data_IF_436742279780
#
_entry.id   IF_436742279780
#
_cell.length_a   1.000
_cell.length_b   1.000
_cell.length_c   1.000
_cell.angle_alpha   90.00
_cell.angle_beta   90.00
_cell.angle_gamma   90.00
#
_symmetry.space_group_name_H-M   'P 1'
#
loop_
_entity.id
_entity.type
_entity.pdbx_description
1 polymer ?
#
# COMPACT_ATOMS: atom_id res chain seq x y z
N UNK A 1 -7.17 40.31 -7.26
CA UNK A 1 -8.62 38.85 -6.62
C UNK A 1 -8.89 38.60 -8.05
N UNK A 2 -9.54 37.13 -8.80
CA UNK A 2 -9.95 37.34 -9.85
C UNK A 2 -10.97 37.27 -9.17
N UNK A 3 -12.25 37.80 -9.90
CA UNK A 3 -13.50 37.75 -9.92
C UNK A 3 -14.32 37.07 -10.51
N UNK A 4 -14.62 35.56 -9.87
CA UNK A 4 -15.57 34.58 -11.08
C UNK A 4 -17.46 35.16 -11.16
N UNK A 5 -17.84 34.92 -12.58
CA UNK A 5 -19.19 35.76 -12.64
C UNK A 5 -20.29 34.58 -12.02
N UNK A 6 -21.30 34.83 -12.45
CA UNK A 6 -22.67 34.23 -11.71
C UNK A 6 -22.25 32.61 -12.45
N UNK A 7 -21.87 32.36 -13.82
CA UNK A 7 -21.56 30.94 -14.71
C UNK A 7 -20.90 30.06 -13.95
N UNK A 8 -19.34 30.88 -14.01
CA UNK A 8 -18.31 30.39 -13.44
C UNK A 8 -18.40 30.00 -11.89
N UNK A 9 -19.55 30.63 -10.93
CA UNK A 9 -19.70 30.29 -10.06
C UNK A 9 -20.19 29.07 -9.47
N UNK A 10 -21.53 29.05 -10.42
CA UNK A 10 -22.22 27.86 -10.74
C UNK A 10 -21.37 26.29 -11.00
N UNK A 11 -20.56 26.71 -11.97
CA UNK A 11 -19.63 25.72 -12.53
C UNK A 11 -18.54 25.14 -11.50
N UNK A 12 -18.43 25.94 -10.40
CA UNK A 12 -17.40 25.63 -9.75
C UNK A 12 -18.19 24.85 -8.37
N UNK A 13 -19.45 25.37 -8.13
CA UNK A 13 -20.69 24.70 -7.51
C UNK A 13 -20.70 23.28 -8.08
N UNK A 14 -20.99 23.24 -8.97
CA UNK A 14 -21.57 21.35 -9.54
C UNK A 14 -19.82 20.88 -9.67
N UNK A 15 -19.29 21.60 -10.19
CA UNK A 15 -17.95 20.68 -10.80
C UNK A 15 -17.05 20.41 -9.81
N UNK A 16 -16.79 20.91 -9.13
CA UNK A 16 -15.56 21.42 -7.83
C UNK A 16 -15.81 20.18 -6.61
N UNK A 17 -15.08 19.72 -5.69
CA UNK A 17 -15.38 19.81 -4.21
C UNK A 17 -15.15 20.52 -3.31
N UNK A 18 -15.48 21.34 -3.43
CA UNK A 18 -15.04 22.66 -2.60
C UNK A 18 -16.10 22.47 -1.55
N UNK A 19 -17.66 22.19 -1.68
CA UNK A 19 -18.56 22.37 -1.14
C UNK A 19 -19.10 20.79 0.02
N UNK A 20 -20.09 21.08 0.70
CA UNK A 20 -20.09 19.88 1.06
C UNK A 20 -21.44 19.74 -0.05
N UNK A 21 -21.53 18.19 0.39
CA UNK A 21 -22.51 17.50 -0.41
C UNK A 21 -22.14 17.70 -2.11
N UNK A 22 -20.69 17.85 -2.42
CA UNK A 22 -20.45 17.59 -3.81
C UNK A 22 -20.49 15.96 -4.59
N UNK A 23 -20.57 16.17 -5.58
CA UNK A 23 -21.06 15.17 -6.60
C UNK A 23 -19.74 14.21 -7.24
N UNK A 24 -20.69 13.07 -6.88
CA UNK A 24 -19.44 11.56 -7.55
C UNK A 24 -19.50 12.32 -8.88
N UNK A 25 -18.21 11.35 -9.43
CA UNK A 25 -17.80 11.28 -10.93
C UNK A 25 -19.15 10.88 -11.28
N UNK A 26 -19.76 9.75 -11.32
CA UNK A 26 -21.35 9.60 -11.85
C UNK A 26 -22.29 10.81 -12.09
N UNK A 27 -22.40 10.95 -11.13
CA UNK A 27 -23.23 12.28 -10.79
C UNK A 27 -22.92 13.46 -11.53
N UNK A 28 -21.59 13.43 -12.00
CA UNK A 28 -20.60 14.50 -12.48
C UNK A 28 -20.99 14.35 -13.74
N UNK A 29 -20.70 13.29 -14.23
CA UNK A 29 -20.90 12.55 -15.91
C UNK A 29 -22.39 12.52 -16.16
N UNK A 30 -23.60 12.70 -15.22
CA UNK A 30 -24.92 12.91 -15.66
C UNK A 30 -25.17 14.45 -15.73
N UNK A 31 -24.80 15.11 -14.94
CA UNK A 31 -24.69 16.63 -14.95
C UNK A 31 -24.06 17.20 -16.17
N UNK A 32 -23.26 16.64 -16.94
CA UNK A 32 -22.40 16.82 -18.34
C UNK A 32 -23.68 17.13 -19.39
N UNK A 33 -25.12 16.92 -19.15
CA UNK A 33 -26.15 17.26 -19.81
C UNK A 33 -26.49 18.62 -19.54
N UNK A 34 -26.13 19.31 -18.86
CA UNK A 34 -26.55 20.75 -18.21
C UNK A 34 -25.79 21.81 -19.30
N UNK A 35 -27.19 22.57 -19.51
CA UNK A 35 -26.00 23.69 -20.69
C UNK A 35 -25.27 24.54 -19.77
N UNK A 36 -24.03 24.53 -19.69
CA UNK A 36 -23.09 25.45 -18.83
C UNK A 36 -22.81 27.15 -19.40
N UNK A 37 -24.20 27.10 -20.10
CA UNK A 37 -23.67 28.67 -20.55
C UNK A 37 -25.10 29.25 -20.20
N UNK A 38 -26.28 28.61 -19.23
CA UNK A 38 -27.13 29.00 -18.49
C UNK A 38 -27.09 29.09 -17.43
N UNK A 39 -27.39 29.87 -16.04
CA UNK A 39 -27.60 29.79 -15.18
C UNK A 39 -29.24 28.87 -14.98
N UNK A 40 -28.87 27.34 -13.78
CA UNK A 40 -29.70 26.77 -13.45
C UNK A 40 -30.97 26.97 -12.76
N UNK A 41 -31.92 27.00 -13.65
CA UNK A 41 -33.28 27.12 -12.14
C UNK A 41 -34.09 26.61 -11.77
N UNK A 42 -35.13 26.13 -11.13
CA UNK A 42 -36.00 25.24 -10.95
C UNK A 42 -37.15 24.72 -12.38
N UNK A 43 -37.08 25.49 -13.27
CA UNK A 43 -37.38 24.86 -14.42
C UNK A 43 -36.77 24.28 -15.79
N UNK A 44 -35.67 24.42 -15.40
CA UNK A 44 -34.45 24.06 -16.37
C UNK A 44 -34.08 22.82 -15.58
N UNK A 45 -34.28 22.25 -14.40
CA UNK A 45 -34.05 20.74 -13.36
C UNK A 45 -34.91 19.91 -13.83
N UNK A 46 -36.43 20.87 -13.74
CA UNK A 46 -37.13 19.89 -13.98
C UNK A 46 -37.71 19.28 -15.58
N UNK A 47 -36.71 19.93 -16.56
CA UNK A 47 -36.98 19.67 -17.85
C UNK A 47 -35.89 18.42 -18.11
N UNK A 48 -35.01 18.33 -17.05
CA UNK A 48 -33.83 16.93 -16.96
C UNK A 48 -34.13 15.60 -17.16
N UNK A 49 -33.72 14.64 -17.72
CA UNK A 49 -34.08 13.34 -17.32
C UNK A 49 -32.74 13.14 -16.26
N UNK A 50 -33.37 13.06 -14.96
CA UNK A 50 -31.99 12.93 -13.81
C UNK A 50 -33.04 12.62 -12.50
N UNK A 51 -32.70 12.00 -12.06
CA UNK A 51 -33.10 11.30 -10.57
C UNK A 51 -34.04 12.05 -9.87
N UNK A 52 -34.90 12.33 -8.99
CA UNK A 52 -35.14 13.38 -7.93
C UNK A 52 -34.30 13.62 -7.01
N UNK A 53 -33.42 12.59 -6.52
CA UNK A 53 -32.82 12.74 -5.86
C UNK A 53 -31.69 13.86 -5.52
N UNK A 54 -31.04 13.53 -7.07
CA UNK A 54 -30.31 14.18 -7.67
C UNK A 54 -30.44 15.22 -8.03
N UNK A 55 -31.73 15.60 -8.25
CA UNK A 55 -32.34 17.33 -8.53
C UNK A 55 -32.48 17.71 -7.05
N UNK A 56 -32.87 17.31 -5.98
CA UNK A 56 -32.54 17.72 -4.75
C UNK A 56 -31.34 18.25 -4.64
N UNK A 57 -30.07 17.17 -4.87
CA UNK A 57 -28.74 17.78 -4.31
C UNK A 57 -28.23 18.89 -5.11
N UNK A 58 -28.63 19.04 -6.39
CA UNK A 58 -28.36 20.38 -7.36
C UNK A 58 -28.36 21.35 -6.59
N UNK A 59 -30.28 21.64 -6.10
CA UNK A 59 -30.88 22.64 -6.04
C UNK A 59 -29.85 23.25 -4.42
N UNK A 60 -29.39 21.91 -3.86
CA UNK A 60 -28.87 22.26 -2.39
C UNK A 60 -27.24 22.54 -2.23
N UNK A 61 -26.95 22.36 -3.44
CA UNK A 61 -25.55 22.63 -3.73
C UNK A 61 -25.74 23.98 -4.21
N UNK A 62 -26.77 24.54 -5.21
CA UNK A 62 -26.51 25.73 -5.73
C UNK A 62 -26.94 26.56 -4.75
N UNK A 63 -27.91 26.55 -3.50
CA UNK A 63 -28.29 27.36 -2.61
C UNK A 63 -27.25 27.82 -1.43
N UNK A 64 -25.74 26.99 -1.52
CA UNK A 64 -24.21 27.31 -0.75
C UNK A 64 -24.01 28.36 -1.22
N UNK A 65 -24.36 29.81 -1.96
CA UNK A 65 -23.68 30.63 -2.75
C UNK A 65 -22.65 31.17 -1.97
N UNK A 66 -23.28 31.33 -0.42
CA UNK A 66 -22.32 32.19 0.66
C UNK A 66 -21.12 31.74 1.02
N UNK A 67 -21.51 30.38 1.36
CA UNK A 67 -20.37 29.30 1.40
C UNK A 67 -19.17 29.32 0.68
N UNK A 68 -19.80 29.26 -1.12
CA UNK A 68 -18.94 29.42 -2.03
C UNK A 68 -17.78 30.43 -1.73
N UNK A 69 -18.93 31.64 -1.45
CA UNK A 69 -17.69 32.69 -1.39
C UNK A 69 -17.13 32.99 -0.37
N UNK A 70 -16.73 32.61 0.79
CA UNK A 70 -15.82 32.35 1.92
C UNK A 70 -14.74 31.43 1.62
N UNK A 71 -15.01 30.25 0.28
CA UNK A 71 -14.20 29.24 0.41
C UNK A 71 -13.15 29.69 -0.67
N UNK A 72 -14.20 30.59 -1.64
CA UNK A 72 -13.08 31.42 -2.81
C UNK A 72 -12.49 32.19 -2.23
N UNK A 73 -12.84 33.10 -1.18
CA UNK A 73 -12.16 34.40 -0.65
C UNK A 73 -10.82 33.37 0.52
N UNK A 74 -10.45 32.08 0.52
CA UNK A 74 -9.92 31.29 1.44
C UNK A 74 -8.66 31.19 0.26
N UNK A 75 -9.29 30.36 -1.08
CA UNK A 75 -8.50 29.65 -1.96
C UNK A 75 -7.50 31.16 -2.27
N UNK A 76 -8.24 32.37 -2.57
CA UNK A 76 -7.45 33.69 -2.97
C UNK A 76 -6.46 34.22 -1.90
N UNK A 77 -6.67 33.95 -0.36
CA UNK A 77 -5.42 34.54 0.76
C UNK A 77 -4.22 33.11 0.31
N UNK A 78 -4.43 32.06 0.18
CA UNK A 78 -4.10 30.78 -0.15
C UNK A 78 -2.78 30.90 -1.36
N UNK A 79 -3.24 31.83 -2.36
CA UNK A 79 -2.69 32.13 -3.53
C UNK A 79 -3.39 31.11 -4.76
N UNK A 80 -4.32 30.43 -4.75
CA UNK A 80 -5.04 29.32 -5.76
C UNK A 80 -5.99 29.94 -6.20
N UNK A 81 -5.56 29.59 -7.67
CA UNK A 81 -6.34 30.51 -8.56
C UNK A 81 -7.32 29.13 -9.33
N UNK A 82 -9.02 29.08 -9.60
CA UNK A 82 -9.35 28.63 -10.52
C UNK A 82 -9.25 28.71 -11.38
N UNK A 83 -9.04 28.17 -12.97
CA UNK A 83 -9.42 28.40 -14.59
C UNK A 83 -10.38 26.92 -14.58
N UNK A 84 -10.67 27.24 -15.90
CA UNK A 84 -12.01 26.90 -16.68
C UNK A 84 -10.52 26.45 -18.38
N UNK A 85 -10.29 24.95 -18.21
CA UNK A 85 -9.83 25.09 -19.33
C UNK A 85 -10.07 24.91 -20.73
N UNK A 86 -11.60 25.53 -20.83
CA UNK A 86 -12.16 26.02 -22.08
C UNK A 86 -12.20 27.08 -22.25
N UNK A 87 -11.73 28.14 -21.26
CA UNK A 87 -11.42 29.56 -21.53
C UNK A 87 -10.08 30.05 -21.61
N UNK A 88 -9.26 29.23 -20.98
CA UNK A 88 -7.67 28.99 -21.05
C UNK A 88 -6.91 28.47 -21.51
N UNK A 89 -6.13 28.34 -22.40
CA UNK A 89 -5.56 27.18 -23.39
C UNK A 89 -3.96 26.39 -21.67
N UNK A 90 -4.30 25.30 -21.45
CA UNK A 90 -3.82 24.59 -20.65
C UNK A 90 -3.21 22.96 -21.94
N UNK A 91 -1.93 22.94 -21.59
CA UNK A 91 -1.09 22.49 -22.93
C UNK A 91 -1.64 20.85 -22.48
N UNK A 92 -2.03 20.57 -23.73
CA UNK A 92 -2.20 19.40 -24.07
C UNK A 92 -1.61 18.12 -23.32
N UNK A 93 -0.02 18.37 -23.06
CA UNK A 93 1.01 17.54 -22.35
C UNK A 93 0.45 17.57 -21.26
N UNK A 94 -0.32 18.53 -20.04
CA UNK A 94 -0.73 19.03 -18.89
C UNK A 94 -2.21 17.78 -18.82
N UNK A 95 -2.86 18.31 -19.83
CA UNK A 95 -4.50 17.67 -20.17
C UNK A 95 -4.70 16.29 -20.30
N UNK A 96 -3.65 15.87 -20.73
CA UNK A 96 -3.64 14.22 -20.71
C UNK A 96 -2.98 12.89 -19.76
N UNK A 97 -2.25 13.98 -18.47
CA UNK A 97 -2.39 13.61 -17.43
C UNK A 97 -3.37 13.32 -16.18
N UNK A 98 -4.68 13.77 -17.17
CA UNK A 98 -5.71 13.68 -16.09
C UNK A 98 -7.04 12.13 -16.50
N UNK A 99 -7.11 11.56 -16.06
CA UNK A 99 -8.46 10.10 -16.54
C UNK A 99 -9.21 10.88 -16.97
N UNK A 100 -10.03 11.75 -16.67
CA UNK A 100 -11.03 12.85 -17.89
C UNK A 100 -10.26 13.87 -17.81
N UNK A 101 -10.63 14.60 -19.04
CA UNK A 101 -10.30 16.39 -19.13
C UNK A 101 -11.10 17.20 -18.49
N UNK A 102 -10.30 17.85 -17.30
CA UNK A 102 -11.09 18.45 -16.22
C UNK A 102 -11.25 19.72 -17.12
N UNK A 103 -12.64 20.05 -16.53
CA UNK A 103 -13.62 21.27 -16.58
C UNK A 103 -13.30 22.40 -15.77
N UNK A 104 -12.88 22.18 -14.53
CA UNK A 104 -11.79 23.09 -13.98
C UNK A 104 -10.15 22.60 -13.16
N UNK A 105 -9.83 23.68 -13.08
CA UNK A 105 -8.12 23.07 -12.20
C UNK A 105 -8.17 24.50 -11.07
N UNK A 106 -7.75 23.71 -10.21
CA UNK A 106 -7.13 24.76 -8.93
C UNK A 106 -4.95 24.42 -9.49
N UNK A 107 -5.01 25.86 -9.14
CA UNK A 107 -3.63 26.38 -9.87
C UNK A 107 -3.19 27.26 -8.43
N UNK A 108 -1.64 26.80 -8.10
CA UNK A 108 -1.15 27.74 -7.31
C UNK A 108 0.20 27.84 -7.33
N UNK A 109 1.06 28.87 -7.64
CA UNK A 109 2.82 28.81 -8.02
C UNK A 109 2.65 29.42 -9.25
N UNK A 110 4.32 29.19 -9.75
CA UNK A 110 4.30 29.81 -11.33
C UNK A 110 3.92 29.37 -12.70
N UNK A 111 2.67 30.30 -12.73
CA UNK A 111 1.40 29.80 -14.26
C UNK A 111 2.51 30.07 -15.49
N UNK A 112 3.68 30.30 -15.45
CA UNK A 112 4.25 30.55 -16.39
C UNK A 112 4.90 29.60 -17.31
N UNK A 113 4.99 28.08 -16.32
CA UNK A 113 5.33 26.90 -16.45
C UNK A 113 4.42 26.53 -17.18
N UNK A 114 3.03 27.00 -17.71
CA UNK A 114 2.17 25.96 -18.93
C UNK A 114 2.80 26.45 -19.67
N UNK A 115 3.52 27.57 -20.16
CA UNK A 115 4.08 28.03 -21.29
C UNK A 115 5.01 27.25 -21.42
N UNK A 116 5.96 26.41 -21.22
CA UNK A 116 7.15 25.78 -21.51
C UNK A 116 6.50 24.27 -21.94
N UNK A 117 6.93 24.10 -22.90
CA UNK A 117 6.61 22.75 -23.69
C UNK A 117 7.63 21.51 -23.23
N UNK A 118 8.92 21.69 -22.55
CA UNK A 118 10.23 21.24 -22.14
C UNK A 118 9.58 20.76 -21.00
N UNK A 119 8.70 21.37 -19.77
CA UNK A 119 8.84 21.35 -18.72
C UNK A 119 8.57 20.51 -18.07
N UNK A 120 9.10 19.74 -17.03
CA UNK A 120 8.88 18.51 -16.12
C UNK A 120 7.75 18.37 -15.72
N UNK A 121 6.59 17.74 -15.84
CA UNK A 121 5.61 17.12 -15.50
C UNK A 121 5.79 16.09 -14.11
N UNK A 122 5.67 16.04 -12.83
CA UNK A 122 5.95 15.13 -11.79
C UNK A 122 4.05 14.68 -11.66
N UNK A 123 3.28 14.00 -10.66
CA UNK A 123 2.56 13.67 -10.50
C UNK A 123 2.62 12.71 -8.64
N UNK A 124 3.57 12.96 -8.70
CA UNK A 124 3.74 12.33 -6.97
C UNK A 124 4.55 13.44 -6.48
N UNK A 125 4.37 13.35 -4.83
CA UNK A 125 5.22 14.25 -3.95
C UNK A 125 6.53 13.59 -3.98
N UNK A 126 6.57 12.43 -4.21
CA UNK A 126 7.98 11.51 -3.89
C UNK A 126 9.07 12.14 -5.06
N UNK A 127 8.29 11.87 -6.57
CA UNK A 127 9.27 12.54 -7.45
C UNK A 127 9.41 13.60 -7.65
N UNK A 128 8.90 14.74 -6.88
CA UNK A 128 8.86 15.96 -6.53
C UNK A 128 10.09 16.30 -5.64
N UNK A 129 10.38 15.65 -4.76
CA UNK A 129 11.12 15.93 -3.49
C UNK A 129 13.21 15.19 -4.33
N UNK A 130 13.10 14.74 -5.63
CA UNK A 130 13.72 14.35 -6.24
C UNK A 130 14.36 15.77 -7.35
N UNK A 131 13.56 16.88 -7.90
CA UNK A 131 13.81 17.39 -8.88
C UNK A 131 14.24 18.92 -8.35
N UNK A 132 15.28 18.88 -8.52
CA UNK A 132 15.67 20.70 -8.50
C UNK A 132 15.63 21.61 -9.54
N UNK A 133 14.75 20.99 -10.73
CA UNK A 133 14.62 22.20 -11.83
C UNK A 133 13.12 22.67 -11.45
N UNK A 134 12.61 23.38 -11.99
CA UNK A 134 11.30 23.94 -12.31
C UNK A 134 10.39 23.10 -13.22
N UNK A 135 8.96 23.01 -12.16
CA UNK A 135 8.62 21.66 -12.83
C UNK A 135 7.05 22.27 -12.44
N UNK A 136 5.77 21.13 -13.27
CA UNK A 136 4.72 21.56 -13.22
C UNK A 136 4.46 19.93 -12.16
N UNK A 137 3.63 20.21 -10.95
CA UNK A 137 3.44 19.02 -10.16
C UNK A 137 1.44 18.83 -10.21
N UNK A 138 1.04 17.81 -10.44
CA UNK A 138 -0.13 17.27 -10.11
C UNK A 138 -0.18 16.65 -9.11
N UNK A 139 -1.06 17.30 -8.16
CA UNK A 139 -1.22 17.02 -6.74
C UNK A 139 -2.02 15.28 -6.57
N UNK A 140 -1.13 14.62 -6.14
CA UNK A 140 -1.09 13.33 -5.51
C UNK A 140 -1.82 12.84 -4.44
N UNK A 141 -2.42 14.06 -3.62
CA UNK A 141 -2.87 14.52 -2.90
C UNK A 141 -3.89 15.69 -1.92
N UNK A 142 -4.37 15.75 -1.44
CA UNK A 142 -5.41 17.14 -0.76
C UNK A 142 -4.47 18.70 -0.87
N UNK A 143 -4.68 19.29 -1.81
CA UNK A 143 -3.94 20.28 -2.24
C UNK A 143 -3.76 21.62 -1.26
N UNK A 144 -3.96 21.54 0.23
CA UNK A 144 -4.56 22.02 1.64
C UNK A 144 -3.01 21.27 2.17
N UNK A 145 -3.33 20.21 1.99
CA UNK A 145 -2.03 19.00 2.82
C UNK A 145 -1.00 19.25 2.13
N UNK A 146 -0.66 19.33 0.62
CA UNK A 146 0.53 19.82 0.24
C UNK A 146 1.25 20.97 0.46
N UNK A 147 0.36 22.20 0.55
CA UNK A 147 0.70 23.49 0.76
C UNK A 147 1.49 23.54 2.10
N UNK A 148 1.31 22.40 3.28
CA UNK A 148 1.88 22.00 4.52
C UNK A 148 3.01 21.59 4.46
N UNK A 149 3.81 21.23 3.43
CA UNK A 149 4.98 21.10 3.26
C UNK A 149 6.11 21.87 3.29
N UNK A 150 7.13 22.22 4.25
CA UNK A 150 8.22 23.09 3.69
C UNK A 150 8.85 23.44 2.64
N UNK A 151 8.73 21.80 2.18
CA UNK A 151 9.39 21.91 0.76
C UNK A 151 8.90 22.33 -0.61
N UNK A 152 7.51 22.20 -0.06
CA UNK A 152 6.59 23.02 -1.50
C UNK A 152 6.41 24.27 -1.36
N UNK A 153 5.95 24.55 -0.14
CA UNK A 153 5.97 26.22 0.28
C UNK A 153 7.43 26.69 -0.12
N UNK A 154 8.42 26.03 0.05
CA UNK A 154 9.67 27.14 -0.41
C UNK A 154 9.97 26.94 -1.61
N UNK A 155 9.86 25.98 -2.49
CA UNK A 155 9.80 25.84 -3.90
C UNK A 155 8.75 26.84 -4.94
N UNK A 156 7.27 26.64 -3.96
CA UNK A 156 6.31 27.60 -4.14
C UNK A 156 7.07 29.24 -4.25
N UNK A 157 7.58 29.26 -3.54
CA UNK A 157 8.16 31.01 -2.92
C UNK A 157 9.33 31.57 -3.98
N UNK A 158 9.92 30.14 -4.33
CA UNK A 158 11.15 30.72 -5.37
C UNK A 158 10.61 30.61 -6.71
N UNK A 159 9.01 30.42 -6.58
CA UNK A 159 8.39 30.43 -8.42
C UNK A 159 9.11 29.16 -9.10
N UNK A 160 9.50 27.57 -8.71
CA UNK A 160 10.22 26.98 -9.37
C UNK A 160 8.92 26.15 -9.62
N UNK A 161 7.64 25.72 -8.76
CA UNK A 161 6.90 24.82 -9.13
C UNK A 161 5.27 25.60 -9.86
N UNK A 162 4.53 25.08 -10.51
CA UNK A 162 3.06 25.40 -10.58
C UNK A 162 2.38 23.90 -9.99
N UNK A 163 1.98 23.91 -9.08
CA UNK A 163 0.95 23.29 -8.13
C UNK A 163 -0.79 23.23 -8.99
N UNK A 164 -1.09 21.91 -9.28
CA UNK A 164 -1.97 21.96 -10.08
C UNK A 164 -3.07 20.69 -10.00
N UNK A 165 -4.43 20.67 -9.56
CA UNK A 165 -5.69 19.29 -9.58
C UNK A 165 -6.73 19.99 -10.30
N UNK A 166 -7.29 19.06 -10.27
CA UNK A 166 -8.97 19.27 -10.51
C UNK A 166 -9.92 19.30 -9.35
N UNK A 167 -9.38 18.65 -8.45
CA UNK A 167 -9.95 18.51 -7.10
C UNK A 167 -9.39 19.12 -5.70
N UNK A 168 -9.93 20.03 -4.95
CA UNK A 168 -9.20 20.97 -3.87
C UNK A 168 -9.28 19.83 -2.66
N UNK A 169 -10.17 19.21 -2.06
CA UNK A 169 -10.34 18.23 -1.36
C UNK A 169 -9.80 17.19 -1.15
N UNK A 170 -9.77 16.23 -2.42
CA UNK A 170 -9.65 14.77 -3.15
C UNK A 170 -7.84 14.94 -3.89
N UNK A 171 -7.70 13.83 -4.27
CA UNK A 171 -6.55 13.68 -5.01
C UNK A 171 -6.53 13.87 -6.18
N UNK A 172 -5.89 14.48 -7.17
CA UNK A 172 -6.46 14.31 -8.60
C UNK A 172 -6.58 13.64 -9.24
N UNK A 173 -7.74 13.65 -9.89
CA UNK A 173 -8.03 12.40 -11.17
C UNK A 173 -7.08 12.32 -11.96
N UNK A 174 -5.60 11.79 -11.92
CA UNK A 174 -4.45 11.40 -12.83
C UNK A 174 -5.34 10.06 -13.41
N UNK A 175 -4.72 10.36 -14.88
CA UNK A 175 -4.78 8.73 -15.38
C UNK A 175 -3.76 8.21 -14.93
N UNK A 176 -4.20 7.21 -14.75
CA UNK A 176 -3.15 5.96 -14.16
C UNK A 176 -2.41 6.01 -15.54
N UNK A 177 -0.89 5.81 -15.23
CA UNK A 177 -0.03 5.54 -15.85
C UNK A 177 -0.29 4.43 -15.21
N UNK A 178 -0.77 3.51 -16.63
CA UNK A 178 -1.06 1.98 -16.87
C UNK A 178 0.40 1.97 -16.93
N UNK A 179 1.24 1.25 -16.60
CA UNK A 179 2.12 0.63 -15.95
C UNK A 179 0.71 -0.48 -16.82
N UNK A 180 1.22 -0.64 -18.01
CA UNK A 180 0.15 -1.74 -18.86
C UNK A 180 0.08 -2.96 -17.68
N UNK A 181 -1.31 -3.10 -16.91
CA UNK A 181 -1.52 -4.09 -16.54
C UNK A 181 -1.91 -4.85 -17.82
N UNK A 182 -0.49 -5.32 -18.62
CA UNK A 182 -1.17 -6.56 -19.42
C UNK A 182 -1.36 -7.48 -17.72
N UNK A 183 -2.60 -7.79 -18.01
CA UNK A 183 -2.69 -9.30 -17.66
C UNK A 183 -1.54 -10.20 -17.62
N UNK A 184 -0.60 -10.61 -16.29
CA UNK A 184 0.83 -10.89 -16.83
C UNK A 184 0.41 -12.57 -15.71
N UNK A 185 0.02 -13.04 -17.05
CA UNK A 185 0.69 -14.63 -16.58
C UNK A 185 1.90 -14.69 -16.63
N UNK A 186 2.53 -14.92 -15.78
CA UNK A 186 4.18 -15.00 -15.35
C UNK A 186 4.83 -13.83 -14.70
N UNK A 187 4.11 -12.78 -13.85
CA UNK A 187 5.07 -11.82 -13.19
C UNK A 187 5.57 -12.88 -12.19
N UNK A 188 7.18 -12.39 -11.23
CA UNK A 188 7.25 -13.34 -10.41
C UNK A 188 6.48 -12.61 -9.06
N UNK A 189 6.63 -13.66 -8.07
CA UNK A 189 5.73 -13.38 -6.73
C UNK A 189 6.97 -13.85 -5.76
N UNK A 190 6.56 -12.81 -4.81
CA UNK A 190 7.45 -12.64 -3.76
C UNK A 190 6.53 -13.04 -2.48
N UNK A 191 7.10 -14.13 -1.38
CA UNK A 191 6.18 -14.08 -0.20
C UNK A 191 6.97 -13.25 0.63
N UNK A 192 6.38 -12.71 1.24
CA UNK A 192 6.79 -11.87 2.42
C UNK A 192 6.20 -12.36 3.51
N UNK A 193 7.35 -12.83 4.80
CA UNK A 193 6.96 -13.34 6.27
C UNK A 193 7.71 -12.83 7.37
N UNK A 194 7.15 -12.03 7.98
CA UNK A 194 8.01 -11.62 9.48
C UNK A 194 7.16 -11.79 11.08
N UNK A 195 8.12 -11.78 12.02
CA UNK A 195 7.25 -11.68 12.88
C UNK A 195 6.40 -10.55 13.59
N UNK A 196 5.37 -10.92 14.14
CA UNK A 196 4.44 -10.10 14.86
C UNK A 196 4.84 -8.93 15.98
N UNK A 197 5.88 -9.25 16.25
CA UNK A 197 6.65 -8.23 17.53
C UNK A 197 7.23 -7.63 16.67
N UNK A 198 7.95 -7.16 15.38
CA UNK A 198 8.57 -6.39 15.02
C UNK A 198 7.64 -5.12 14.81
N UNK A 199 7.99 -4.11 14.88
CA UNK A 199 7.05 -2.73 14.85
C UNK A 199 7.35 -1.67 13.56
N UNK A 200 8.95 -1.88 13.03
CA UNK A 200 9.48 -1.13 12.24
C UNK A 200 10.03 -2.25 11.38
N UNK A 201 10.36 -1.58 9.75
CA UNK A 201 11.25 -2.17 8.42
C UNK A 201 11.88 -1.93 8.55
N UNK A 202 13.50 -2.09 8.48
CA UNK A 202 15.31 -1.95 8.89
C UNK A 202 15.36 -1.43 7.21
N UNK A 203 16.22 -0.14 7.18
CA UNK A 203 16.79 0.08 5.74
C UNK A 203 17.11 -1.06 5.21
N UNK A 204 17.72 -2.07 5.08
CA UNK A 204 18.10 -2.92 4.00
C UNK A 204 17.01 -4.20 3.94
N UNK A 205 15.75 -4.11 4.51
CA UNK A 205 14.59 -4.57 4.21
C UNK A 205 13.59 -3.61 2.92
N UNK A 206 13.79 -2.29 3.12
CA UNK A 206 14.01 -1.35 2.73
C UNK A 206 13.62 -0.92 1.38
N UNK A 207 15.78 -0.95 1.29
CA UNK A 207 16.32 -1.14 0.29
C UNK A 207 15.96 -2.31 -1.00
N UNK A 208 15.42 -3.68 -0.22
CA UNK A 208 14.90 -4.81 -1.04
C UNK A 208 13.88 -4.15 -1.44
N UNK A 209 12.58 -3.71 -0.36
CA UNK A 209 11.36 -3.43 -0.85
C UNK A 209 11.28 -2.36 -2.76
N UNK A 210 12.20 -1.71 -2.11
CA UNK A 210 12.57 -0.84 -3.86
C UNK A 210 12.71 -1.46 -4.76
N UNK A 211 13.80 -2.39 -4.23
CA UNK A 211 14.05 -3.68 -5.74
C UNK A 211 12.83 -4.19 -6.61
N UNK A 212 12.02 -4.69 -5.54
CA UNK A 212 11.05 -5.50 -5.70
C UNK A 212 10.10 -4.36 -6.30
N UNK A 213 9.42 -3.37 -6.28
CA UNK A 213 8.78 -2.47 -6.46
C UNK A 213 9.60 -1.81 -8.31
N UNK A 214 10.70 -1.77 -8.31
CA UNK A 214 11.22 -1.43 -9.32
C UNK A 214 11.55 -2.54 -10.15
N UNK A 215 11.46 -3.80 -9.62
CA UNK A 215 11.14 -5.02 -10.86
C UNK A 215 9.69 -5.03 -11.47
N UNK A 216 8.85 -4.77 -10.42
CA UNK A 216 7.42 -5.15 -10.71
C UNK A 216 6.56 -6.69 -9.83
N UNK A 217 7.88 -7.12 -9.03
CA UNK A 217 7.33 -8.14 -8.40
C UNK A 217 6.22 -8.24 -7.91
N UNK A 218 5.28 -9.11 -7.73
CA UNK A 218 3.76 -9.40 -6.80
C UNK A 218 4.14 -9.46 -5.59
N UNK A 219 3.86 -8.97 -5.02
CA UNK A 219 3.74 -9.53 -3.46
C UNK A 219 2.89 -10.02 -3.04
N UNK A 220 2.94 -11.19 -2.32
CA UNK A 220 1.80 -11.77 -1.53
C UNK A 220 2.05 -12.09 0.01
N UNK A 221 1.30 -11.27 0.78
CA UNK A 221 1.03 -10.92 2.06
C UNK A 221 0.04 -10.72 3.11
N UNK A 222 -0.15 -11.47 4.49
CA UNK A 222 -0.81 -11.47 4.89
C UNK A 222 -1.60 -10.72 5.45
N UNK A 223 -2.99 -10.98 6.05
CA UNK A 223 -4.08 -9.68 6.40
C UNK A 223 -3.35 -9.31 7.90
N UNK A 224 -1.95 -9.66 8.63
CA UNK A 224 -2.13 -9.17 10.28
C UNK A 224 -1.96 -7.85 10.10
N UNK A 225 -3.14 -6.93 11.03
CA UNK A 225 -3.00 -5.76 11.73
C UNK A 225 -1.67 -5.58 12.80
N UNK A 226 -0.87 -6.15 12.80
CA UNK A 226 0.22 -6.39 13.41
C UNK A 226 1.64 -6.56 13.36
N UNK A 227 2.71 -6.00 13.54
CA UNK A 227 3.78 -6.87 12.74
C UNK A 227 4.31 -6.76 11.90
N UNK A 228 5.21 -7.47 11.21
CA UNK A 228 5.33 -7.48 9.66
C UNK A 228 4.30 -6.88 8.31
N UNK A 229 3.34 -7.96 8.76
CA UNK A 229 2.98 -7.87 7.33
C UNK A 229 1.73 -6.02 7.56
N UNK A 230 1.68 -5.80 8.64
CA UNK A 230 1.10 -3.98 8.99
C UNK A 230 2.06 -3.63 8.39
N UNK A 231 3.64 -3.76 8.54
CA UNK A 231 4.04 -2.42 8.21
C UNK A 231 4.70 -2.04 6.59
N UNK A 232 4.98 -3.25 6.55
CA UNK A 232 4.79 -3.62 4.72
C UNK A 232 3.52 -3.44 4.06
N UNK A 233 2.57 -3.67 4.86
CA UNK A 233 1.22 -3.30 3.82
C UNK A 233 1.42 -1.68 3.57
N UNK A 234 1.71 -1.13 5.19
CA UNK A 234 1.70 0.92 5.13
C UNK A 234 2.87 1.16 4.21
N UNK A 235 4.26 0.30 4.44
CA UNK A 235 5.01 1.04 3.70
C UNK A 235 4.90 1.11 1.64
N UNK A 236 3.96 0.07 1.21
CA UNK A 236 3.38 -0.24 0.27
C UNK A 236 2.64 0.46 -0.29
N UNK A 237 1.72 1.51 0.53
CA UNK A 237 0.98 2.01 0.37
C UNK A 237 1.60 3.86 0.28
N UNK A 238 2.90 3.94 0.84
CA UNK A 238 4.02 5.21 0.60
C UNK A 238 3.60 5.36 -1.05
N UNK A 239 3.57 6.63 -1.24
CA UNK A 239 3.34 7.42 -2.61
C UNK A 239 5.16 7.46 -3.40
N UNK A 240 5.24 6.64 -4.67
CA UNK A 240 3.95 6.17 -5.28
C UNK A 240 3.74 4.90 -4.60
N UNK A 241 2.04 4.62 -4.48
CA UNK A 241 1.38 3.28 -4.19
C UNK A 241 2.04 1.86 -5.03
N UNK A 242 2.77 0.89 -4.41
CA UNK A 242 2.83 -0.29 -5.14
C UNK A 242 1.36 -1.04 -5.55
N UNK A 243 0.97 -1.08 -6.65
CA UNK A 243 0.05 -1.82 -7.42
C UNK A 243 -0.32 -3.46 -7.17
N UNK A 244 0.92 -3.65 -7.43
CA UNK A 244 1.24 -5.29 -7.91
C UNK A 244 1.27 -6.39 -5.74
N UNK A 245 0.30 -6.07 -5.29
CA UNK A 245 -0.14 -6.69 -4.18
C UNK A 245 -1.54 -7.55 -4.15
N UNK A 246 -1.12 -9.17 -3.45
CA UNK A 246 -2.11 -10.10 -3.34
C UNK A 246 -2.23 -9.97 -1.96
N UNK A 247 -3.19 -9.46 -0.87
CA UNK A 247 -3.49 -10.02 0.34
C UNK A 247 -4.59 -11.76 0.77
N UNK A 248 -3.73 -12.02 1.15
CA UNK A 248 -4.17 -13.13 1.80
C UNK A 248 -5.11 -13.27 2.91
N UNK A 249 -5.94 -13.64 3.04
CA UNK A 249 -6.94 -13.91 4.45
C UNK A 249 -7.90 -15.23 4.20
N UNK A 250 -7.79 -15.30 6.15
CA UNK A 250 -9.36 -16.75 6.19
C UNK A 250 -10.06 -16.39 6.36
N UNK A 251 -10.53 -15.20 6.57
CA UNK A 251 -12.09 -14.29 6.67
C UNK A 251 -12.45 -13.69 5.38
N UNK A 252 -14.09 -13.68 5.82
CA UNK A 252 -14.86 -13.49 4.65
C UNK A 252 -13.88 -11.71 3.80
N UNK A 253 -13.59 -11.03 5.17
CA UNK A 253 -12.79 -9.44 4.80
C UNK A 253 -11.48 -9.49 5.20
N UNK A 254 -10.34 -9.40 4.54
CA UNK A 254 -9.19 -8.74 4.87
C UNK A 254 -9.31 -8.14 6.40
N UNK A 255 -8.40 -8.26 7.53
CA UNK A 255 -8.70 -7.35 8.44
C UNK A 255 -7.84 -5.90 8.70
N UNK A 256 -6.80 -5.87 7.17
CA UNK A 256 -6.07 -4.49 6.82
C UNK A 256 -7.45 -3.79 5.61
N UNK A 257 -6.75 -2.59 5.51
CA UNK A 257 -7.41 -2.32 4.33
C UNK A 257 -7.13 -2.68 3.42
N UNK A 258 -7.70 -3.01 2.37
CA UNK A 258 -7.14 -3.25 0.74
C UNK A 258 -7.63 -1.80 -0.08
N UNK A 259 -6.39 -1.60 -0.57
CA UNK A 259 -6.50 -0.61 -2.04
C UNK A 259 -6.92 -1.01 -2.85
N UNK A 260 -8.11 -0.11 -3.86
CA UNK A 260 -8.35 -0.77 -5.06
C UNK A 260 -7.77 -1.37 -6.00
N UNK A 261 -6.41 -1.23 -6.31
CA UNK A 261 -5.40 -1.96 -7.17
C UNK A 261 -5.12 -3.37 -6.44
N UNK A 262 -5.27 -3.87 -5.45
CA UNK A 262 -4.79 -5.04 -4.51
C UNK A 262 -5.79 -5.87 -4.81
N UNK A 263 -5.10 -6.92 -4.95
CA UNK A 263 -5.92 -8.40 -5.21
C UNK A 263 -5.96 -9.19 -3.66
N UNK A 264 -7.19 -9.30 -3.50
CA UNK A 264 -7.73 -10.38 -2.37
C UNK A 264 -7.85 -11.52 -2.53
N UNK A 265 -6.72 -12.34 -1.99
CA UNK A 265 -7.00 -14.00 -1.89
C UNK A 265 -7.56 -14.62 -0.50
N UNK A 266 -8.93 -15.05 -0.64
CA UNK A 266 -9.40 -15.85 0.49
C UNK A 266 -8.79 -17.16 0.34
N UNK A 267 -8.68 -17.88 1.53
CA UNK A 267 -8.20 -19.05 1.63
C UNK A 267 -8.99 -19.68 2.77
N UNK A 268 -9.64 -20.56 2.16
CA UNK A 268 -10.78 -21.52 2.71
C UNK A 268 -10.65 -22.44 3.45
N UNK A 269 -10.23 -22.57 5.15
CA UNK A 269 -10.30 -23.90 5.80
C UNK A 269 -10.91 -24.24 6.66
N UNK A 270 -10.74 -25.57 6.95
CA UNK A 270 -11.41 -26.64 8.11
C UNK A 270 -12.00 -25.90 9.01
N UNK A 271 -13.10 -25.85 9.79
CA UNK A 271 -13.53 -24.87 10.75
C UNK A 271 -13.39 -25.64 11.86
N UNK A 272 -12.65 -26.91 11.66
CA UNK A 272 -12.34 -28.14 12.57
C UNK A 272 -11.01 -27.39 13.11
N UNK A 273 -10.39 -27.21 12.55
CA UNK A 273 -8.75 -26.67 12.53
C UNK A 273 -8.60 -25.88 13.69
N UNK A 274 -7.26 -25.61 14.54
CA UNK A 274 -7.47 -24.47 15.29
C UNK A 274 -6.66 -23.53 14.26
N UNK A 275 -6.90 -22.25 15.39
CA UNK A 275 -6.81 -21.21 14.53
C UNK A 275 -5.05 -20.85 14.00
N UNK A 276 -4.43 -21.35 14.70
CA UNK A 276 -3.17 -21.26 14.28
C UNK A 276 -2.92 -22.08 13.06
N UNK A 277 -3.63 -23.60 12.89
CA UNK A 277 -3.22 -24.59 11.84
C UNK A 277 -4.00 -23.72 10.66
N UNK A 278 -5.12 -23.06 10.75
CA UNK A 278 -5.91 -22.35 9.73
C UNK A 278 -4.93 -21.16 8.98
N UNK A 279 -4.50 -20.51 10.13
CA UNK A 279 -3.24 -19.42 9.63
C UNK A 279 -1.89 -20.28 9.07
N UNK A 280 -1.68 -21.58 9.18
CA UNK A 280 -0.58 -21.82 8.31
C UNK A 280 -1.15 -22.53 7.02
N UNK A 281 -2.36 -22.99 6.79
CA UNK A 281 -2.99 -23.11 5.93
C UNK A 281 -2.87 -21.90 4.87
N UNK A 282 -3.00 -20.76 5.36
CA UNK A 282 -2.95 -19.39 4.46
C UNK A 282 -1.55 -19.19 3.61
N UNK A 283 -0.68 -19.07 4.96
CA UNK A 283 0.49 -19.12 4.82
C UNK A 283 1.17 -20.05 4.18
N UNK A 284 0.93 -21.66 3.39
CA UNK A 284 1.19 -22.39 2.79
C UNK A 284 1.07 -22.25 1.22
N UNK A 285 -0.41 -21.84 1.56
CA UNK A 285 -1.20 -21.08 -0.08
C UNK A 285 -0.36 -19.88 -0.15
N UNK A 286 0.21 -18.87 0.54
CA UNK A 286 1.24 -18.31 -0.14
C UNK A 286 2.85 -18.24 -0.62
N UNK A 287 3.25 -19.37 0.40
CA UNK A 287 4.35 -19.96 -0.12
C UNK A 287 4.29 -20.96 -1.67
N UNK A 288 2.81 -21.58 -2.03
CA UNK A 288 3.16 -22.21 -2.58
C UNK A 288 2.45 -21.62 -4.09
N UNK A 289 2.29 -20.12 -4.27
CA UNK A 289 1.80 -19.10 -5.20
C UNK A 289 2.92 -18.36 -5.19
N UNK A 290 4.25 -18.49 -4.29
CA UNK A 290 5.21 -17.44 -4.81
C UNK A 290 6.58 -17.90 -5.14
N UNK A 291 7.38 -17.37 -6.03
CA UNK A 291 8.71 -17.87 -6.72
C UNK A 291 9.69 -18.14 -5.54
N UNK A 292 10.06 -16.91 -4.51
CA UNK A 292 10.57 -16.92 -3.75
C UNK A 292 10.11 -15.93 -2.52
N UNK A 293 10.95 -16.13 -1.62
CA UNK A 293 10.76 -15.95 -0.29
C UNK A 293 11.58 -14.57 0.41
N UNK A 294 10.87 -13.58 0.77
CA UNK A 294 11.33 -12.74 1.62
C UNK A 294 11.13 -13.21 3.24
N UNK A 295 11.67 -13.21 3.78
CA UNK A 295 11.76 -13.70 5.80
C UNK A 295 12.46 -12.58 6.58
N UNK A 296 11.49 -11.96 7.52
CA UNK A 296 12.13 -10.86 8.52
C UNK A 296 12.20 -11.78 9.66
N UNK A 297 13.43 -12.11 10.36
CA UNK A 297 13.62 -13.25 11.59
C UNK A 297 14.06 -12.18 12.29
N UNK A 298 13.02 -11.94 13.27
CA UNK A 298 12.89 -11.72 14.78
C UNK A 298 13.69 -12.81 15.82
N UNK A 299 14.67 -13.39 15.77
CA UNK A 299 15.19 -14.91 16.68
C UNK A 299 14.27 -14.97 17.87
N UNK A 300 14.15 -13.99 18.72
CA UNK A 300 13.81 -14.42 19.89
C UNK A 300 13.00 -13.14 20.52
N UNK A 301 11.58 -13.38 20.95
CA UNK A 301 10.79 -12.61 22.17
C UNK A 301 10.91 -13.01 23.64
N UNK A 302 10.39 -12.29 24.74
CA UNK A 302 10.31 -12.75 25.82
C UNK A 302 7.88 -12.78 25.37
N UNK A 303 7.41 -13.99 25.90
CA UNK A 303 6.36 -14.00 25.93
C UNK A 303 5.69 -13.25 27.14
N UNK A 304 4.24 -13.38 27.06
CA UNK A 304 3.34 -12.82 28.50
C UNK A 304 3.69 -13.67 29.81
N UNK A 305 4.46 -14.73 29.52
CA UNK A 305 4.65 -15.80 30.79
C UNK A 305 5.78 -15.30 31.35
N UNK A 306 6.77 -14.01 30.47
CA UNK A 306 8.27 -14.02 30.59
C UNK A 306 8.97 -15.05 30.32
N UNK A 307 8.77 -16.45 29.30
CA UNK A 307 9.80 -17.13 28.36
C UNK A 307 10.14 -16.56 27.57
N UNK A 308 11.16 -17.77 26.61
CA UNK A 308 11.57 -17.03 25.76
C UNK A 308 10.74 -17.22 24.33
N UNK A 309 10.40 -16.93 23.53
CA UNK A 309 9.50 -17.35 22.37
C UNK A 309 10.30 -16.90 21.16
N UNK A 310 10.72 -18.43 20.48
CA UNK A 310 11.35 -18.25 18.92
C UNK A 310 10.22 -18.17 17.87
N UNK A 311 10.58 -16.89 16.80
CA UNK A 311 9.73 -16.35 15.87
C UNK A 311 9.43 -17.70 14.67
N UNK A 312 8.70 -18.73 15.58
CA UNK A 312 7.99 -20.11 15.00
C UNK A 312 7.82 -19.46 13.16
N UNK A 313 6.24 -18.62 13.24
CA UNK A 313 6.07 -18.70 11.69
C UNK A 313 6.69 -18.23 10.63
N UNK A 314 8.14 -17.08 11.09
CA UNK A 314 8.53 -16.92 9.82
C UNK A 314 9.80 -17.87 9.88
N UNK A 315 10.19 -18.62 10.66
CA UNK A 315 10.86 -19.93 10.48
C UNK A 315 10.77 -20.88 9.59
N UNK A 316 9.22 -21.31 9.92
CA UNK A 316 8.28 -21.95 9.42
C UNK A 316 8.16 -21.76 7.94
N UNK A 317 7.66 -20.23 7.76
CA UNK A 317 7.39 -20.08 6.17
C UNK A 317 8.66 -20.48 5.94
N UNK A 318 9.85 -20.10 5.93
CA UNK A 318 11.44 -20.11 5.47
C UNK A 318 11.99 -21.14 5.03
N UNK A 319 11.71 -22.45 6.31
CA UNK A 319 11.84 -23.94 6.43
C UNK A 319 10.66 -24.79 4.82
N UNK A 320 9.46 -24.06 4.85
CA UNK A 320 8.47 -24.50 3.68
C UNK A 320 9.20 -23.90 2.69
N UNK A 321 9.02 -22.94 1.95
CA UNK A 321 9.81 -22.12 0.93
C UNK A 321 11.32 -23.32 0.65
N UNK A 322 12.09 -23.29 1.40
CA UNK A 322 13.10 -24.28 0.62
C UNK A 322 13.04 -25.83 0.85
N UNK A 323 12.16 -26.60 1.31
CA UNK A 323 11.95 -27.60 1.06
C UNK A 323 11.00 -27.41 -0.15
N UNK A 324 10.54 -26.32 -0.79
CA UNK A 324 9.80 -26.62 -2.00
C UNK A 324 11.26 -25.82 -3.31
N UNK A 325 12.50 -25.85 -2.57
CA UNK A 325 13.05 -24.98 -3.54
C UNK A 325 13.34 -24.12 -4.11
N UNK A 326 12.68 -23.26 -3.44
CA UNK A 326 12.16 -21.81 -3.42
C UNK A 326 13.30 -20.69 -2.50
N UNK A 327 14.10 -19.95 -3.26
CA UNK A 327 15.14 -19.06 -2.65
C UNK A 327 14.24 -18.51 -1.72
N UNK A 328 15.24 -17.71 -0.82
CA UNK A 328 14.69 -16.99 0.54
C UNK A 328 15.94 -15.96 0.85
N UNK A 329 14.76 -14.71 0.48
CA UNK A 329 16.31 -13.70 1.43
C UNK A 329 15.92 -13.23 2.33
N UNK A 330 16.49 -13.94 3.57
CA UNK A 330 16.71 -14.00 4.85
C UNK A 330 17.83 -12.96 5.42
N UNK A 331 16.75 -11.81 6.13
CA UNK A 331 16.84 -11.01 6.83
C UNK A 331 16.54 -11.46 8.44
N UNK A 332 17.87 -11.04 9.31
CA UNK A 332 17.78 -12.01 11.32
C UNK A 332 18.50 -10.85 11.34
N UNK A 333 17.98 -10.58 12.63
CA UNK A 333 19.08 -10.08 13.95
C UNK A 333 20.22 -10.74 14.83
N UNK A 334 21.56 -10.08 14.16
CA UNK A 334 23.06 -10.81 14.98
C UNK A 334 23.59 -9.47 15.67
N UNK A 335 24.07 -9.65 16.59
CA UNK A 335 25.25 -8.84 16.94
C UNK A 335 24.40 -6.90 17.01
N UNK A 336 22.90 -7.28 17.60
CA UNK A 336 22.02 -5.85 17.41
C UNK A 336 21.92 -4.98 16.16
N UNK A 337 22.35 -5.91 15.31
CA UNK A 337 22.32 -5.52 13.73
C UNK A 337 21.09 -6.16 13.06
N UNK A 338 20.75 -5.89 11.41
CA UNK A 338 20.27 -6.57 10.70
C UNK A 338 21.22 -6.73 10.02
N UNK A 339 21.35 -8.54 9.51
CA UNK A 339 22.53 -8.59 8.88
C UNK A 339 21.33 -10.00 7.84
N UNK A 340 21.79 -9.72 6.45
CA UNK A 340 21.17 -10.92 5.22
C UNK A 340 22.23 -11.40 5.15
N UNK A 341 20.93 -13.03 4.60
CA UNK A 341 21.49 -14.12 4.08
C UNK A 341 21.00 -14.47 2.75
N UNK A 342 21.14 -14.99 1.41
CA UNK A 342 20.33 -15.58 0.58
C UNK A 342 20.54 -17.00 0.48
N UNK A 343 19.47 -17.63 1.26
CA UNK A 343 19.32 -19.37 1.20
C UNK A 343 18.40 -19.72 -0.08
N UNK A 344 19.29 -20.76 -0.06
CA UNK A 344 18.42 -21.88 -1.51
C UNK A 344 18.35 -23.17 -0.86
N UNK A 345 19.44 -23.34 0.22
CA UNK A 345 18.63 -24.61 0.69
C UNK A 345 18.46 -24.73 2.17
N UNK A 346 17.86 -25.57 2.99
CA UNK A 346 17.76 -25.96 4.48
C UNK A 346 19.49 -25.93 4.91
N UNK A 347 20.45 -26.33 4.34
CA UNK A 347 21.49 -26.42 5.06
C UNK A 347 22.22 -24.76 4.61
N UNK A 348 22.12 -23.94 4.04
CA UNK A 348 21.96 -22.47 4.40
C UNK A 348 21.40 -21.82 5.41
N UNK A 349 19.94 -22.29 5.53
CA UNK A 349 19.78 -21.66 7.15
C UNK A 349 20.13 -22.50 8.03
N UNK A 350 20.38 -23.50 7.96
CA UNK A 350 21.33 -24.31 9.43
C UNK A 350 22.62 -23.53 9.75
N UNK A 351 23.37 -23.04 8.68
CA UNK A 351 24.60 -22.17 8.72
C UNK A 351 24.44 -20.91 9.40
N UNK A 352 23.16 -20.54 9.15
CA UNK A 352 22.68 -19.13 9.51
C UNK A 352 22.65 -19.43 11.17
N UNK A 353 21.83 -20.26 11.41
CA UNK A 353 21.24 -20.59 12.91
C UNK A 353 22.62 -20.95 13.64
N UNK A 354 23.44 -21.56 13.12
CA UNK A 354 24.59 -22.22 13.71
C UNK A 354 25.57 -21.19 14.12
N UNK A 355 25.58 -19.71 13.60
CA UNK A 355 26.46 -18.50 14.02
C UNK A 355 25.47 -17.75 15.18
N UNK A 356 24.47 -18.00 15.87
CA UNK A 356 24.22 -17.82 16.96
C UNK A 356 24.50 -18.15 18.30
N UNK A 357 25.48 -19.38 18.23
CA UNK A 357 26.34 -19.81 18.99
C UNK A 357 27.38 -18.98 19.32
N UNK A 358 27.89 -17.96 18.33
CA UNK A 358 29.00 -16.88 18.86
C UNK A 358 28.68 -15.79 18.81
N UNK A 359 27.23 -15.31 18.81
CA UNK A 359 26.74 -13.96 19.04
C UNK A 359 27.24 -13.01 19.74
N UNK A 360 27.63 -11.92 19.88
CA UNK A 360 27.86 -11.09 20.94
C UNK A 360 26.74 -10.04 21.27
N UNK A 361 26.12 -10.77 22.58
CA UNK A 361 25.19 -10.08 22.68
C UNK A 361 25.34 -8.75 23.39
N UNK A 362 23.82 -7.89 23.43
CA UNK A 362 24.02 -6.46 24.18
C UNK A 362 23.67 -6.90 25.65
N UNK A 363 24.19 -6.40 26.87
CA UNK A 363 24.17 -6.17 28.26
C UNK A 363 22.57 -6.17 28.78
N UNK A 364 22.02 -5.86 27.53
CA UNK A 364 20.11 -5.78 28.02
C UNK A 364 19.39 -7.25 26.84
N UNK A 365 20.30 -7.62 26.20
CA UNK A 365 19.56 -8.85 25.43
C UNK A 365 20.14 -9.83 26.78
N UNK A 366 21.57 -9.91 27.23
CA UNK A 366 21.93 -11.08 27.86
C UNK A 366 21.26 -11.02 29.19
N UNK A 367 20.25 -9.81 29.55
CA UNK A 367 19.59 -9.70 31.22
C UNK A 367 18.23 -10.09 30.40
N UNK A 368 17.79 -9.85 29.06
CA UNK A 368 16.06 -10.80 28.76
C UNK A 368 16.21 -12.01 28.66
N UNK A 369 17.38 -12.23 28.48
CA UNK A 369 17.49 -14.18 28.19
C UNK A 369 17.38 -14.72 29.55
N UNK A 370 18.75 -14.32 30.72
CA UNK A 370 18.78 -14.92 31.89
C UNK A 370 17.44 -14.69 33.01
N UNK A 371 16.69 -13.66 32.45
CA UNK A 371 15.75 -12.95 33.42
C UNK A 371 14.27 -13.97 32.69
N UNK A 372 14.92 -14.73 31.97
CA UNK A 372 13.31 -16.06 31.09
C UNK A 372 13.28 -16.95 31.98
N UNK A 373 11.92 -17.03 31.59
CA UNK A 373 11.70 -18.43 32.70
C UNK A 373 11.68 -19.82 32.50
N UNK A 374 12.85 -20.19 33.01
CA UNK A 374 13.31 -21.78 32.57
C UNK A 374 14.25 -21.75 31.98
N UNK A 375 15.24 -20.44 32.25
CA UNK A 375 16.34 -20.34 31.86
C UNK A 375 17.71 -20.84 33.00
N UNK A 376 18.67 -21.10 33.09
CA UNK A 376 19.54 -21.08 34.62
C UNK A 376 20.34 -19.44 34.15
N UNK A 377 20.88 -19.09 36.01
CA UNK A 377 20.91 -18.00 36.35
C UNK A 377 22.39 -18.11 35.87
N UNK A 378 23.16 -19.06 34.95
CA UNK A 378 24.71 -19.27 35.29
C UNK A 378 24.89 -19.73 33.27
N UNK A 379 23.79 -19.98 33.26
CA UNK A 379 23.89 -20.02 31.53
C UNK A 379 24.41 -19.45 30.64
N UNK A 380 25.19 -19.70 30.02
CA UNK A 380 25.85 -18.71 28.57
C UNK A 380 24.54 -18.27 27.66
N UNK A 381 24.44 -16.83 27.82
CA UNK A 381 22.68 -16.75 26.88
C UNK A 381 23.05 -16.85 25.12
N UNK A 382 24.17 -16.51 24.89
CA UNK A 382 24.12 -17.44 23.23
C UNK A 382 23.74 -18.68 22.83
N UNK A 383 24.44 -19.48 23.92
CA UNK A 383 24.08 -20.36 23.99
C UNK A 383 22.76 -20.96 24.17
N UNK A 384 22.14 -20.00 25.41
CA UNK A 384 21.25 -20.50 25.72
C UNK A 384 19.76 -20.13 24.15
N UNK A 385 20.27 -18.63 23.96
CA UNK A 385 19.45 -18.59 22.58
C UNK A 385 19.62 -19.20 21.04
N UNK A 386 20.74 -19.56 20.77
CA UNK A 386 20.93 -20.65 19.79
C UNK A 386 20.33 -21.78 19.97
N UNK A 387 20.22 -23.04 21.34
CA UNK A 387 19.68 -23.94 21.71
C UNK A 387 18.38 -24.02 21.29
N UNK A 388 17.54 -22.42 21.77
CA UNK A 388 16.21 -22.30 21.40
C UNK A 388 15.52 -22.67 20.22
N UNK A 389 16.61 -21.38 19.15
CA UNK A 389 16.48 -21.79 17.77
C UNK A 389 15.90 -22.76 17.69
N UNK A 390 17.49 -23.41 17.59
CA UNK A 390 17.92 -24.93 16.72
C UNK A 390 17.03 -25.78 17.13
N UNK A 391 16.50 -25.80 18.17
CA UNK A 391 15.63 -26.97 18.44
C UNK A 391 14.62 -26.36 18.00
N UNK A 392 13.67 -25.17 18.02
CA UNK A 392 12.36 -24.70 17.10
C UNK A 392 12.74 -25.06 16.05
N UNK A 393 13.50 -25.31 15.28
CA UNK A 393 14.14 -25.24 13.94
C UNK A 393 13.93 -26.95 13.54
N UNK A 394 14.65 -27.46 14.10
CA UNK A 394 14.29 -29.47 14.04
C UNK A 394 13.30 -29.76 13.99
N UNK A 395 12.45 -29.52 15.57
CA UNK A 395 11.34 -29.23 15.61
C UNK A 395 10.17 -29.11 13.95
N UNK A 396 10.34 -27.86 13.68
CA UNK A 396 9.86 -27.27 12.24
C UNK A 396 9.70 -28.07 11.17
N UNK A 397 11.52 -28.42 10.78
CA UNK A 397 11.36 -29.26 9.86
C UNK A 397 11.25 -30.45 9.97
N UNK A 398 11.42 -31.15 11.05
CA UNK A 398 10.89 -32.36 10.91
C UNK A 398 9.16 -32.74 10.41
N UNK A 399 8.53 -31.37 11.32
CA UNK A 399 6.68 -31.32 10.88
C UNK A 399 6.59 -31.09 8.86
N UNK A 400 7.18 -30.25 8.99
CA UNK A 400 6.78 -30.04 7.33
C UNK A 400 7.72 -30.86 6.76
N UNK A 401 8.69 -32.12 6.77
CA UNK A 401 8.93 -32.87 5.74
C UNK A 401 8.11 -33.59 5.88
N UNK A 402 7.40 -34.10 7.37
CA UNK A 402 6.77 -35.84 7.46
C UNK A 402 5.32 -34.88 6.31
N UNK A 403 4.62 -33.82 6.51
CA UNK A 403 3.40 -32.98 5.86
C UNK A 403 3.57 -33.30 4.50
N UNK A 404 4.95 -32.61 3.76
CA UNK A 404 5.78 -33.47 2.64
C UNK A 404 5.84 -34.19 2.14
N UNK A 405 5.91 -35.60 3.15
CA UNK A 405 5.64 -36.71 2.16
C UNK A 405 4.30 -37.29 2.53
N UNK A 406 3.34 -37.19 3.41
CA UNK A 406 1.78 -37.24 3.41
C UNK A 406 1.59 -36.45 1.94
N UNK A 407 1.82 -35.70 1.47
CA UNK A 407 1.40 -35.03 0.04
C UNK A 407 1.86 -35.86 -0.91
N UNK A 408 2.70 -36.37 -0.94
CA UNK A 408 3.59 -36.70 -1.89
C UNK A 408 2.86 -38.48 -2.41
N UNK A 409 2.40 -38.98 -1.07
CA UNK A 409 1.83 -40.39 -1.08
C UNK A 409 0.94 -40.38 -1.71
N UNK A 410 -0.34 -39.48 -1.09
CA UNK A 410 -1.60 -38.48 -1.40
C UNK A 410 -1.68 -38.09 -2.90
N UNK A 411 -0.59 -37.78 -3.86
CA UNK A 411 -0.73 -37.78 -5.00
C UNK A 411 -0.26 -38.79 -6.18
N UNK A 412 -0.06 -39.91 -5.69
CA UNK A 412 0.45 -41.27 -6.49
C UNK A 412 -0.86 -42.35 -6.07
N UNK A 413 -1.57 -42.17 -5.84
CA UNK A 413 -3.60 -42.88 -5.94
C UNK A 413 -3.97 -42.04 -6.93
N UNK A 414 -4.62 -43.26 -7.82
CA UNK A 414 -5.97 -42.66 -8.79
C UNK A 414 -7.20 -41.94 -8.42
N UNK A 415 -7.31 -40.83 -8.88
CA UNK A 415 -8.98 -40.39 -8.08
C UNK A 415 -9.63 -41.21 -9.23
N UNK A 416 -10.06 -42.17 -8.55
CA UNK A 416 -11.39 -43.28 -9.11
C UNK A 416 -12.00 -42.81 -8.01
N UNK A 417 -13.42 -41.91 -8.21
CA UNK A 417 -14.85 -41.76 -7.37
C UNK A 417 -14.92 -41.24 -7.05
N UNK A 418 -15.22 -40.00 -7.63
CA UNK A 418 -16.53 -38.82 -6.78
C UNK A 418 -17.41 -38.42 -7.47
N UNK A 419 -17.91 -38.64 -8.52
CA UNK A 419 -19.37 -38.89 -9.08
C UNK A 419 -20.39 -39.33 -8.27
N UNK A 420 -21.20 -38.44 -7.98
CA UNK A 420 -22.74 -38.80 -7.27
C UNK A 420 -22.83 -38.20 -5.61
N UNK A 421 -23.45 -37.54 -5.60
CA UNK A 421 -24.99 -36.88 -4.35
C UNK A 421 -25.39 -35.73 -4.93
N UNK A 422 -26.05 -35.42 -6.21
CA UNK A 422 -27.10 -35.02 -5.69
C UNK A 422 -27.99 -35.99 -5.96
N UNK A 423 -28.88 -36.29 -4.79
CA UNK A 423 -30.19 -37.25 -4.42
C UNK A 423 -30.68 -36.96 -3.35
#
# INVERSE_FOLDING_TARGET
MKKYNALEKQQIMLKSDLLEHSFTSDERGLLRKLDDDKLIDSEQLASISIDEELKMKVMKVLGQGMRLGLELEKLSQRGIEIIFPSQQSVPATVMNRFSNVPELLFLTGNKELLSDEGIGIVTSYTDFKNIEKPIIFIADRKMDKLLRFPDISDQLTKGRILLLSDRYRNNATKKEESVKLKEQQGRKKVFISGSRSQADIPENVQKSLELIRKQSIEVLIGDSEKGVDREIIDYLRLSPRYPFVEIFTIKKMPRVKVENEWQTKTIFTDSSLKPQEQQMVKDRAMADAADWGLAIFKPITKNRYGAIQVSSGTLRNTIQLLLDKKAVKFFYVFDNKVEVANLKTIADLKSVIEKYKEETLTSNEMEEILSSKGVEKDAEPSNVKYTKINKKFEELLKNEQKLQNDRSDSRGKPRDEQISLFG
#
